data_IF_928195078633
#
_entry.id   IF_928195078633
#
_cell.length_a   1.000
_cell.length_b   1.000
_cell.length_c   1.000
_cell.angle_alpha   90.00
_cell.angle_beta   90.00
_cell.angle_gamma   90.00
#
_symmetry.space_group_name_H-M   'P 1'
#
loop_
_entity.id
_entity.type
_entity.pdbx_description
1 polymer ?
#
# COMPACT_ATOMS: atom_id res chain seq x y z
N UNK A 1 27.74 1.82 45.35
CA UNK A 1 27.49 2.26 44.08
C UNK A 1 27.63 3.39 43.55
N UNK A 2 28.67 3.81 43.33
CA UNK A 2 28.43 5.21 42.47
C UNK A 2 28.50 5.62 40.72
N UNK A 3 26.84 5.83 40.64
CA UNK A 3 26.54 5.21 39.09
C UNK A 3 26.29 7.28 38.65
N UNK A 4 27.18 7.40 37.31
CA UNK A 4 27.14 8.99 37.58
C UNK A 4 25.61 8.78 36.39
N UNK A 5 25.77 8.07 35.63
CA UNK A 5 24.48 7.73 34.22
C UNK A 5 23.84 6.50 34.68
N UNK A 6 22.44 6.98 34.86
CA UNK A 6 20.78 6.03 34.67
C UNK A 6 19.69 6.74 34.16
N UNK A 7 20.08 5.80 33.05
CA UNK A 7 18.66 5.89 31.51
C UNK A 7 17.52 6.08 32.09
N UNK A 8 17.29 4.93 33.69
CA UNK A 8 15.89 4.73 34.01
C UNK A 8 14.93 6.25 34.45
N UNK A 9 16.48 7.58 35.05
CA UNK A 9 15.52 8.53 35.66
C UNK A 9 14.81 9.39 34.28
N UNK A 10 14.92 9.17 32.74
CA UNK A 10 14.04 9.57 31.99
C UNK A 10 12.58 8.49 31.59
N UNK A 11 12.49 7.55 32.70
CA UNK A 11 11.04 6.47 32.46
C UNK A 11 10.64 6.13 33.73
N UNK A 12 11.20 7.21 34.80
CA UNK A 12 10.42 7.06 36.34
C UNK A 12 8.69 7.18 35.87
N UNK A 13 8.76 8.46 35.12
CA UNK A 13 6.50 8.84 35.11
C UNK A 13 6.11 8.57 33.40
N UNK A 14 5.14 8.66 33.64
CA UNK A 14 4.21 8.69 32.43
C UNK A 14 4.93 10.25 31.70
N UNK A 15 4.53 11.13 32.41
CA UNK A 15 4.97 12.54 32.10
C UNK A 15 6.64 12.52 31.18
N UNK A 16 7.11 12.18 32.14
CA UNK A 16 8.67 12.02 31.92
C UNK A 16 9.01 11.27 30.49
N UNK A 17 8.10 10.05 30.29
CA UNK A 17 8.31 9.54 29.07
C UNK A 17 7.38 10.36 27.85
N UNK A 18 6.46 10.92 28.13
CA UNK A 18 6.14 11.54 27.00
C UNK A 18 6.91 12.65 26.44
N UNK A 19 7.36 13.62 27.64
CA UNK A 19 8.39 14.50 27.46
C UNK A 19 9.54 14.01 26.34
N UNK A 20 10.10 13.19 26.94
CA UNK A 20 11.28 12.79 26.05
C UNK A 20 11.15 11.67 24.69
N UNK A 21 9.59 11.67 24.63
CA UNK A 21 9.61 10.98 22.98
C UNK A 21 9.94 11.26 22.18
N UNK A 22 10.73 10.33 21.14
CA UNK A 22 11.34 11.37 19.88
C UNK A 22 10.92 10.76 19.05
N UNK A 23 9.25 9.94 18.62
CA UNK A 23 8.57 9.23 17.72
C UNK A 23 7.07 9.73 18.09
N UNK A 24 6.79 10.56 17.22
CA UNK A 24 5.26 11.00 17.29
C UNK A 24 4.32 10.58 16.12
N UNK A 25 3.77 9.98 16.13
CA UNK A 25 2.67 9.31 14.89
C UNK A 25 1.79 9.89 14.64
N UNK A 26 0.79 10.13 13.85
CA UNK A 26 -0.03 11.44 13.97
C UNK A 26 -1.28 10.86 12.44
N UNK A 27 -2.37 10.67 13.46
CA UNK A 27 -3.38 9.66 12.30
C UNK A 27 -3.48 10.75 10.38
N UNK A 28 -2.85 11.58 9.96
CA UNK A 28 -2.23 12.25 8.58
C UNK A 28 -1.44 11.66 8.26
N UNK A 29 -0.68 10.48 8.87
CA UNK A 29 1.23 9.41 8.31
C UNK A 29 0.18 8.40 8.06
N UNK A 30 -1.03 8.09 8.06
CA UNK A 30 -1.80 6.51 8.05
C UNK A 30 -2.15 6.96 6.66
N UNK A 31 -2.13 5.89 5.34
CA UNK A 31 -2.82 5.94 4.85
C UNK A 31 -4.02 4.36 4.78
N UNK A 32 -5.50 4.55 4.92
CA UNK A 32 -6.17 3.34 4.74
C UNK A 32 -6.60 2.80 3.52
N UNK A 33 -5.98 1.39 3.93
CA UNK A 33 -6.22 0.40 2.74
C UNK A 33 -7.36 0.21 2.37
N UNK A 34 -8.40 0.43 1.30
CA UNK A 34 -9.24 -0.34 0.80
C UNK A 34 -10.03 -1.02 -0.43
N UNK A 35 -10.60 -2.36 -0.29
CA UNK A 35 -11.06 -3.21 -1.27
C UNK A 35 -12.64 -2.86 -2.32
N UNK A 36 -12.75 -2.52 -3.01
CA UNK A 36 -14.05 -2.49 -3.94
C UNK A 36 -14.02 -3.44 -4.98
N UNK A 37 -14.91 -3.99 -5.10
CA UNK A 37 -15.71 -5.25 -6.07
C UNK A 37 -16.63 -5.07 -6.73
N UNK A 38 -16.55 -5.51 -7.62
CA UNK A 38 -17.96 -5.74 -8.53
C UNK A 38 -18.93 -6.65 -8.33
N UNK A 39 -19.93 -6.89 -8.56
CA UNK A 39 -20.55 -7.97 -8.88
C UNK A 39 -21.33 -8.37 -7.31
N UNK A 40 -21.15 -7.51 -6.32
CA UNK A 40 -21.63 -8.01 -4.98
C UNK A 40 -22.86 -6.96 -4.47
N UNK A 41 -23.37 -7.08 -4.18
CA UNK A 41 -25.12 -6.57 -3.46
C UNK A 41 -25.16 -6.01 -2.07
N UNK A 42 -24.11 -6.73 -1.21
CA UNK A 42 -23.33 -6.10 -0.22
C UNK A 42 -21.95 -6.07 0.01
N UNK A 43 -21.18 -5.19 1.07
CA UNK A 43 -19.79 -5.82 1.68
C UNK A 43 -19.61 -6.85 2.07
N UNK A 44 -18.62 -7.42 1.61
CA UNK A 44 -18.01 -8.93 2.24
C UNK A 44 -16.80 -8.42 3.04
N UNK A 45 -17.17 -9.75 3.89
CA UNK A 45 -15.99 -10.25 4.62
C UNK A 45 -14.73 -10.34 4.31
N UNK A 46 -13.75 -10.13 5.08
CA UNK A 46 -12.50 -10.99 3.95
C UNK A 46 -11.73 -12.14 5.44
N UNK A 47 -11.98 -13.18 4.90
CA UNK A 47 -12.02 -13.76 6.47
C UNK A 47 -10.61 -13.94 6.84
N UNK A 48 -9.56 -14.04 5.95
CA UNK A 48 -8.22 -14.06 6.82
C UNK A 48 -7.97 -12.52 7.12
N UNK A 49 -8.66 -11.39 6.78
CA UNK A 49 -8.59 -9.99 7.58
C UNK A 49 -9.34 -9.96 8.58
N UNK A 50 -9.85 -10.16 9.81
CA UNK A 50 -10.89 -10.09 10.39
C UNK A 50 -11.06 -8.47 10.88
N UNK A 51 -12.61 -7.69 10.44
CA UNK A 51 -12.42 -6.52 10.36
C UNK A 51 -12.58 -5.54 8.89
N UNK A 52 -11.84 -6.51 8.09
CA UNK A 52 -11.42 -5.56 6.98
C UNK A 52 -12.83 -6.40 5.44
N UNK A 53 -13.38 -5.63 4.73
CA UNK A 53 -14.29 -5.63 3.90
C UNK A 53 -14.06 -4.99 2.31
N UNK A 54 -14.50 -6.13 1.30
CA UNK A 54 -14.58 -6.05 0.16
C UNK A 54 -16.02 -5.24 0.12
N UNK A 55 -15.56 -3.66 -0.50
CA UNK A 55 -16.96 -2.92 -0.54
C UNK A 55 -17.82 -3.01 -1.77
N UNK A 56 -18.96 -2.19 -2.27
CA UNK A 56 -19.06 -2.01 -3.03
C UNK A 56 -19.43 -0.47 -3.13
N UNK A 57 -19.32 0.01 -4.30
CA UNK A 57 -19.43 1.54 -4.58
C UNK A 57 -20.48 2.31 -3.49
N UNK A 58 -21.55 2.06 -3.09
CA UNK A 58 -22.42 2.75 -1.93
C UNK A 58 -21.87 2.45 -0.70
N UNK A 59 -21.15 0.90 -0.20
CA UNK A 59 -20.58 0.82 1.10
C UNK A 59 -19.04 1.49 1.24
N UNK A 60 -18.31 2.04 0.16
CA UNK A 60 -16.91 2.93 0.48
C UNK A 60 -17.25 3.78 0.94
N UNK A 61 -17.93 4.92 0.39
CA UNK A 61 -18.49 6.33 0.67
C UNK A 61 -18.41 6.86 2.34
N UNK A 62 -19.08 5.04 2.88
CA UNK A 62 -19.86 5.83 4.48
C UNK A 62 -18.13 4.87 5.37
N UNK A 63 -17.57 4.04 4.93
CA UNK A 63 -16.22 3.67 5.40
C UNK A 63 -15.07 4.42 4.94
N UNK A 64 -14.91 5.26 4.08
CA UNK A 64 -13.93 6.15 3.86
C UNK A 64 -14.57 7.62 5.03
N UNK A 65 -15.39 7.70 5.01
CA UNK A 65 -15.85 9.05 5.99
C UNK A 65 -15.45 8.58 7.08
N UNK A 66 -16.20 7.28 7.77
CA UNK A 66 -15.48 6.79 8.66
C UNK A 66 -14.17 7.19 8.99
N UNK A 67 -12.89 6.74 7.99
CA UNK A 67 -11.91 7.02 8.43
C UNK A 67 -11.09 8.34 7.97
N UNK A 68 -11.83 9.45 7.52
CA UNK A 68 -11.38 10.66 7.35
C UNK A 68 -12.02 11.74 8.77
N UNK A 69 -13.22 11.28 9.39
CA UNK A 69 -14.01 11.72 10.92
C UNK A 69 -12.72 10.86 11.31
N UNK A 70 -11.66 9.74 11.15
CA UNK A 70 -11.10 9.74 12.61
C UNK A 70 -9.52 10.36 12.34
N UNK A 71 -9.29 11.08 11.06
CA UNK A 71 -8.12 11.82 10.60
C UNK A 71 -7.11 11.76 10.10
N UNK A 72 -7.22 10.21 9.09
CA UNK A 72 -6.86 10.03 7.87
C UNK A 72 -7.04 11.01 6.82
N UNK A 73 -6.28 11.10 5.82
CA UNK A 73 -6.01 11.97 5.21
C UNK A 73 -5.45 11.22 3.71
N UNK A 74 -5.39 10.09 3.63
CA UNK A 74 -4.92 9.59 2.08
C UNK A 74 -5.52 7.90 2.31
N UNK A 75 -6.23 7.73 1.32
CA UNK A 75 -6.47 6.29 1.48
C UNK A 75 -5.92 5.77 -0.18
N UNK A 76 -5.68 4.30 -0.02
CA UNK A 76 -5.40 3.62 -1.08
C UNK A 76 -6.71 2.75 -1.45
N UNK A 77 -6.90 2.73 -2.88
CA UNK A 77 -7.84 2.16 -3.07
C UNK A 77 -8.05 0.67 -4.33
N UNK A 78 -7.97 -0.54 -4.03
CA UNK A 78 -7.85 -1.46 -4.68
C UNK A 78 -9.38 -1.87 -5.40
N UNK A 79 -9.34 -2.10 -6.45
CA UNK A 79 -10.01 -2.92 -7.23
C UNK A 79 -10.44 -4.14 -7.63
N UNK A 80 -11.56 -5.30 -7.46
CA UNK A 80 -11.76 -6.35 -7.44
C UNK A 80 -13.12 -6.75 -9.09
N UNK A 81 -12.71 -6.63 -10.19
CA UNK A 81 -13.39 -7.14 -11.03
C UNK A 81 -13.73 -8.66 -11.02
N UNK A 82 -15.08 -8.68 -11.77
CA UNK A 82 -15.89 -9.98 -11.71
C UNK A 82 -15.01 -11.01 -12.49
N UNK A 83 -14.81 -12.38 -12.10
CA UNK A 83 -13.88 -13.21 -12.62
C UNK A 83 -14.23 -13.11 -14.12
N UNK A 84 -15.09 -13.28 -14.92
CA UNK A 84 -15.62 -12.83 -15.63
C UNK A 84 -15.01 -12.20 -16.97
N UNK A 85 -15.20 -10.94 -16.26
CA UNK A 85 -14.37 -9.88 -16.58
C UNK A 85 -12.77 -9.71 -16.60
N UNK A 86 -11.85 -10.48 -15.95
CA UNK A 86 -10.60 -10.78 -16.11
C UNK A 86 -10.05 -11.09 -17.63
N UNK A 87 -9.33 -10.51 -18.43
CA UNK A 87 -8.46 -11.39 -19.28
C UNK A 87 -6.71 -11.55 -19.12
N UNK A 88 -6.47 -11.70 -20.11
CA UNK A 88 -5.01 -11.99 -20.18
C UNK A 88 -3.69 -10.84 -19.83
N UNK A 89 -4.53 -9.99 -20.13
CA UNK A 89 -3.54 -8.45 -20.31
C UNK A 89 -4.62 -7.35 -19.00
N UNK A 90 -5.68 -8.48 -18.54
CA UNK A 90 -6.30 -7.06 -17.64
C UNK A 90 -6.77 -6.28 -18.17
N UNK A 91 -7.60 -5.99 -19.24
CA UNK A 91 -8.00 -4.92 -20.00
C UNK A 91 -8.92 -4.03 -18.99
N UNK A 92 -9.85 -4.56 -17.68
CA UNK A 92 -10.66 -3.48 -17.02
C UNK A 92 -9.54 -3.07 -16.42
N UNK A 93 -8.60 -3.18 -16.19
CA UNK A 93 -7.61 -1.53 -15.49
C UNK A 93 -7.98 -0.65 -15.50
N UNK A 94 -7.84 -0.49 -17.32
CA UNK A 94 -7.70 1.46 -18.09
C UNK A 94 -9.34 1.10 -18.15
N UNK A 95 -10.33 0.70 -17.84
CA UNK A 95 -12.13 0.86 -18.55
C UNK A 95 -12.12 1.85 -17.83
N UNK A 96 -12.49 3.12 -17.88
CA UNK A 96 -13.45 4.22 -17.49
C UNK A 96 -14.50 3.44 -16.73
N UNK A 97 -14.91 2.27 -17.04
CA UNK A 97 -15.97 2.09 -16.39
C UNK A 97 -15.83 1.11 -15.41
N UNK A 98 -14.57 0.78 -15.50
CA UNK A 98 -14.01 -0.56 -14.32
C UNK A 98 -14.42 0.20 -12.65
N UNK A 99 -14.22 -1.24 -11.65
CA UNK A 99 -14.72 -0.66 -10.57
C UNK A 99 -13.75 0.09 -9.85
N UNK A 100 -12.49 -0.18 -10.12
CA UNK A 100 -11.58 0.88 -9.77
C UNK A 100 -11.76 2.27 -9.92
N UNK A 101 -11.69 2.34 -11.15
CA UNK A 101 -11.95 3.73 -11.87
C UNK A 101 -13.56 4.45 -11.30
N UNK A 102 -14.40 3.73 -11.26
CA UNK A 102 -15.28 4.12 -10.57
C UNK A 102 -15.27 4.46 -8.92
N UNK A 103 -14.49 3.38 -8.56
CA UNK A 103 -14.75 4.12 -6.84
C UNK A 103 -13.19 4.94 -6.37
N UNK A 104 -12.46 5.20 -7.37
CA UNK A 104 -11.88 6.76 -7.60
C UNK A 104 -12.72 7.90 -7.64
N UNK A 105 -13.56 7.61 -8.93
CA UNK A 105 -14.64 8.80 -9.39
C UNK A 105 -15.49 9.24 -8.03
N UNK A 106 -16.22 8.07 -7.95
CA UNK A 106 -16.86 8.47 -6.22
C UNK A 106 -16.73 8.76 -5.02
N UNK A 107 -15.09 8.42 -4.63
CA UNK A 107 -14.78 9.04 -3.47
C UNK A 107 -14.05 10.32 -4.25
N UNK A 108 -13.77 10.91 -5.01
CA UNK A 108 -13.22 12.06 -5.58
C UNK A 108 -14.48 13.28 -5.38
N UNK A 109 -15.28 12.70 -6.07
CA UNK A 109 -16.64 13.71 -5.78
C UNK A 109 -17.18 14.09 -4.47
N UNK A 110 -16.99 12.97 -3.31
CA UNK A 110 -17.59 12.78 -2.41
C UNK A 110 -16.56 13.77 -1.49
N UNK A 111 -15.42 13.93 -1.50
CA UNK A 111 -14.41 14.32 -0.48
C UNK A 111 -13.54 15.11 -1.44
N UNK A 112 -13.43 15.42 -2.52
CA UNK A 112 -12.70 16.86 -2.91
C UNK A 112 -11.43 16.49 -2.94
N UNK A 113 -10.85 17.75 -2.43
CA UNK A 113 -9.35 18.67 -2.16
C UNK A 113 -8.88 17.75 -0.77
N UNK A 114 -10.26 17.50 0.04
CA UNK A 114 -10.14 17.09 1.78
C UNK A 114 -9.01 15.52 1.85
N UNK A 115 -9.58 15.01 0.84
CA UNK A 115 -8.69 13.42 1.15
C UNK A 115 -8.00 13.07 -0.80
N UNK A 116 -6.70 12.64 -0.10
CA UNK A 116 -5.99 12.10 -1.18
C UNK A 116 -6.38 10.83 -0.84
N UNK A 117 -6.87 10.48 -2.44
CA UNK A 117 -7.65 9.39 -3.37
C UNK A 117 -6.61 8.81 -4.04
N UNK A 118 -5.77 7.70 -3.46
CA UNK A 118 -4.50 6.99 -4.42
C UNK A 118 -4.70 5.80 -4.71
N UNK A 119 -4.97 4.98 -5.38
CA UNK A 119 -5.15 3.91 -5.75
C UNK A 119 -4.28 3.26 -6.57
N UNK A 120 -4.34 1.68 -6.11
CA UNK A 120 -2.98 0.73 -6.71
C UNK A 120 -2.91 0.54 -8.09
N UNK A 121 -1.65 1.00 -9.07
CA UNK A 121 -1.76 0.59 -10.46
C UNK A 121 -1.06 -0.84 -10.21
N UNK A 122 -1.56 -1.97 -10.60
CA UNK A 122 -1.00 -2.93 -10.94
C UNK A 122 -2.45 -4.04 -11.69
N UNK A 123 -1.93 -4.84 -12.60
CA UNK A 123 -3.08 -5.66 -12.84
C UNK A 123 -3.17 -7.57 -12.62
N UNK A 124 -2.57 -7.35 -11.59
CA UNK A 124 -2.36 -8.53 -10.82
C UNK A 124 -3.99 -8.84 -10.08
N UNK A 125 -5.05 -8.09 -10.11
CA UNK A 125 -6.39 -8.37 -10.05
C UNK A 125 -7.50 -8.02 -10.75
N UNK A 126 -7.18 -7.95 -11.95
CA UNK A 126 -7.53 -7.46 -13.31
C UNK A 126 -7.09 -8.87 -14.50
N UNK A 127 -5.76 -9.54 -14.07
CA UNK A 127 -5.43 -10.79 -15.03
C UNK A 127 -6.16 -11.80 -14.77
N UNK A 128 -6.58 -12.60 -15.65
CA UNK A 128 -7.23 -14.55 -15.63
C UNK A 128 -6.23 -14.67 -14.64
N UNK A 129 -4.85 -14.70 -14.76
CA UNK A 129 -3.78 -15.39 -14.25
C UNK A 129 -3.51 -15.16 -13.44
N UNK A 130 -3.96 -13.90 -12.60
CA UNK A 130 -3.05 -13.02 -11.03
C UNK A 130 -1.66 -12.42 -11.15
N UNK A 131 -0.76 -12.82 -12.14
CA UNK A 131 0.70 -12.07 -12.41
C UNK A 131 0.21 -10.29 -12.33
N UNK A 132 0.97 -9.88 -12.10
CA UNK A 132 1.29 -8.19 -12.25
C UNK A 132 1.20 -7.91 -13.62
N UNK A 133 1.50 -8.71 -14.75
CA UNK A 133 1.58 -8.23 -16.08
C UNK A 133 1.74 -9.25 -16.98
N UNK A 134 1.54 -8.76 -18.41
CA UNK A 134 1.33 -9.73 -19.58
C UNK A 134 2.53 -11.52 -19.58
N UNK A 135 1.94 -12.19 -19.97
CA UNK A 135 2.78 -13.36 -19.95
C UNK A 135 3.03 -13.79 -21.54
N UNK A 136 4.30 -13.47 -21.60
CA UNK A 136 5.08 -14.70 -22.73
C UNK A 136 5.54 -15.64 -22.55
N UNK A 137 6.10 -16.42 -23.25
CA UNK A 137 6.48 -17.62 -23.72
C UNK A 137 8.05 -17.66 -23.82
N UNK A 138 9.21 -17.65 -22.62
CA UNK A 138 10.68 -17.33 -23.11
C UNK A 138 11.07 -18.00 -23.70
N UNK A 139 10.86 -18.84 -24.75
CA UNK A 139 11.23 -19.83 -25.76
C UNK A 139 11.81 -21.13 -25.25
N UNK A 140 11.37 -21.42 -24.11
CA UNK A 140 11.81 -22.70 -23.26
C UNK A 140 9.93 -23.61 -23.00
N UNK A 141 9.59 -22.87 -23.15
CA UNK A 141 7.70 -23.53 -22.42
C UNK A 141 7.56 -22.70 -21.07
N UNK A 142 8.00 -21.74 -20.69
CA UNK A 142 7.85 -21.49 -19.51
C UNK A 142 7.25 -19.64 -19.89
N UNK A 143 6.16 -19.50 -18.71
CA UNK A 143 5.34 -18.37 -19.11
C UNK A 143 6.39 -17.82 -17.92
N UNK A 144 6.54 -16.15 -18.30
CA UNK A 144 7.28 -15.38 -17.87
C UNK A 144 6.42 -14.16 -17.60
N UNK A 145 6.45 -13.05 -17.33
CA UNK A 145 6.14 -11.77 -17.39
C UNK A 145 7.25 -10.65 -18.50
N UNK A 146 6.33 -10.02 -19.23
CA UNK A 146 6.98 -9.34 -20.48
C UNK A 146 7.23 -7.70 -19.39
N UNK A 147 8.17 -7.40 -19.32
CA UNK A 147 8.55 -5.85 -18.73
C UNK A 147 7.94 -4.87 -19.80
N UNK A 148 8.08 -4.70 -21.29
CA UNK A 148 7.87 -3.74 -21.64
C UNK A 148 6.79 -3.57 -22.15
N UNK A 149 6.40 -5.04 -22.26
CA UNK A 149 4.54 -4.54 -22.90
C UNK A 149 3.64 -4.38 -22.41
N UNK A 150 3.98 -5.07 -20.44
CA UNK A 150 3.38 -4.55 -19.03
C UNK A 150 3.70 -2.68 -18.51
N UNK A 151 4.22 -2.71 -19.12
CA UNK A 151 4.84 -0.95 -18.60
C UNK A 151 3.74 0.07 -19.67
N UNK A 152 3.76 -0.30 -21.09
CA UNK A 152 2.23 0.01 -21.25
C UNK A 152 1.29 -0.10 -21.17
N UNK A 153 1.03 -1.18 -20.91
CA UNK A 153 -0.07 -0.78 -19.97
C UNK A 153 -0.32 -0.45 -18.98
N UNK A 154 0.71 -0.44 -18.12
CA UNK A 154 0.30 0.56 -17.11
C UNK A 154 0.36 1.88 -17.09
N UNK A 155 1.26 2.38 -18.30
CA UNK A 155 1.00 3.52 -18.65
C UNK A 155 -0.44 4.23 -18.99
N UNK A 156 -1.39 2.92 -19.62
CA UNK A 156 -2.87 2.69 -19.65
C UNK A 156 -3.58 3.02 -18.70
N UNK A 157 -3.10 2.44 -17.73
CA UNK A 157 -4.15 2.04 -16.10
C UNK A 157 -3.83 3.86 -14.93
N UNK A 158 -2.54 3.87 -15.23
CA UNK A 158 -2.04 5.59 -14.66
C UNK A 158 -2.96 6.49 -15.05
N UNK A 159 -2.90 6.58 -16.60
CA UNK A 159 -3.94 7.82 -17.27
C UNK A 159 -5.38 7.48 -16.77
N UNK A 160 -6.01 6.52 -16.85
CA UNK A 160 -7.12 6.12 -16.63
C UNK A 160 -7.61 6.52 -15.11
N UNK A 161 -7.03 6.19 -14.10
CA UNK A 161 -6.89 6.37 -12.69
C UNK A 161 -7.04 7.81 -12.72
N UNK A 162 -6.08 8.37 -13.45
CA UNK A 162 -5.78 9.95 -13.59
C UNK A 162 -7.05 11.10 -13.96
N UNK A 163 -7.61 9.99 -15.15
CA UNK A 163 -8.91 10.60 -15.39
C UNK A 163 -10.28 10.71 -14.29
N UNK A 164 -10.30 9.53 -13.30
CA UNK A 164 -11.44 8.90 -13.11
C UNK A 164 -11.06 9.79 -11.54
N UNK A 165 -9.73 10.32 -11.59
CA UNK A 165 -9.43 11.83 -10.35
C UNK A 165 -8.74 11.06 -9.40
N UNK A 166 -8.18 10.36 -9.55
CA UNK A 166 -6.59 10.09 -8.73
C UNK A 166 -5.90 11.32 -8.14
N UNK A 167 -5.26 11.24 -7.47
CA UNK A 167 -4.33 12.09 -6.81
C UNK A 167 -3.07 11.78 -6.87
N UNK A 168 -3.17 10.11 -6.92
CA UNK A 168 -1.87 9.97 -6.64
C UNK A 168 -1.65 8.30 -7.33
N UNK A 169 -1.28 7.84 -8.16
CA UNK A 169 -0.98 6.25 -8.47
C UNK A 169 -0.05 5.64 -8.11
N UNK A 170 0.04 4.51 -7.45
CA UNK A 170 0.62 3.46 -6.89
C UNK A 170 1.51 2.33 -7.78
N UNK A 171 1.93 2.43 -8.78
CA UNK A 171 2.42 1.58 -8.96
C UNK A 171 3.23 0.15 -8.27
N UNK A 172 2.97 -1.10 -8.96
CA UNK A 172 3.16 -1.50 -7.59
C UNK A 172 3.63 -3.15 -8.15
N UNK A 173 3.87 -3.18 -9.86
CA UNK A 173 4.35 -4.27 -10.28
C UNK A 173 5.55 -4.51 -10.39
N UNK A 174 6.62 -3.76 -9.90
CA UNK A 174 8.06 -3.96 -10.25
C UNK A 174 8.67 -4.36 -11.41
N UNK A 175 7.92 -3.46 -12.09
CA UNK A 175 8.81 -3.39 -13.87
C UNK A 175 9.45 -2.52 -13.61
N UNK A 176 10.43 -2.81 -14.45
CA UNK A 176 11.74 -1.79 -14.63
C UNK A 176 11.56 -1.33 -15.33
N UNK A 177 11.66 0.54 -15.59
CA UNK A 177 11.50 1.93 -16.16
C UNK A 177 9.76 2.40 -15.70
N UNK A 178 8.90 1.34 -15.26
CA UNK A 178 7.29 1.77 -15.00
C UNK A 178 7.77 3.53 -14.86
N UNK A 179 8.44 3.44 -13.15
CA UNK A 179 7.88 5.02 -13.51
C UNK A 179 8.27 6.07 -14.30
N UNK A 180 9.29 6.16 -14.80
CA UNK A 180 9.76 6.57 -16.31
C UNK A 180 8.77 6.80 -16.80
N UNK A 181 8.26 5.69 -17.97
CA UNK A 181 7.28 5.79 -18.50
C UNK A 181 6.08 6.01 -17.89
N UNK A 182 5.55 6.24 -16.87
CA UNK A 182 4.23 6.64 -16.17
C UNK A 182 3.92 8.05 -16.00
N UNK A 183 5.61 8.47 -15.82
CA UNK A 183 5.42 9.81 -15.65
C UNK A 183 5.29 10.68 -16.86
N UNK A 184 5.53 10.01 -17.70
CA UNK A 184 5.86 10.45 -19.12
C UNK A 184 4.35 10.74 -19.67
N UNK A 185 3.41 8.88 -19.55
CA UNK A 185 2.37 9.33 -20.13
C UNK A 185 1.10 10.18 -19.27
N UNK A 186 2.06 10.76 -17.79
CA UNK A 186 0.79 11.31 -17.11
C UNK A 186 0.72 12.77 -17.67
N UNK A 187 2.22 13.36 -17.91
CA UNK A 187 2.66 14.61 -18.65
C UNK A 187 1.76 14.90 -19.53
N UNK A 188 2.05 14.07 -20.52
CA UNK A 188 1.62 13.98 -21.82
C UNK A 188 0.19 13.78 -22.11
N UNK A 189 -1.10 13.38 -21.11
CA UNK A 189 -1.83 13.18 -21.06
C UNK A 189 -2.58 14.87 -20.11
N UNK A 190 -1.73 15.26 -19.77
CA UNK A 190 -2.26 17.04 -19.08
C UNK A 190 -2.46 16.40 -17.35
N UNK A 191 -2.03 15.72 -16.80
CA UNK A 191 -1.82 15.47 -15.31
C UNK A 191 -0.88 15.09 -14.84
N UNK A 192 0.51 16.13 -15.24
CA UNK A 192 1.27 16.81 -14.19
C UNK A 192 0.95 16.86 -12.78
N UNK A 193 -0.19 17.50 -12.50
CA UNK A 193 -0.14 17.16 -11.02
C UNK A 193 -0.04 16.29 -9.80
N UNK A 194 -0.82 14.65 -10.79
CA UNK A 194 -1.06 13.71 -10.20
C UNK A 194 1.02 12.87 -9.74
N UNK A 195 0.34 12.78 -8.59
CA UNK A 195 1.55 12.23 -8.11
C UNK A 195 2.30 10.55 -8.19
N UNK A 196 3.59 10.03 -8.52
CA UNK A 196 3.42 9.02 -8.30
C UNK A 196 4.04 8.05 -7.11
N UNK A 197 3.45 7.37 -6.05
CA UNK A 197 4.13 6.39 -5.24
C UNK A 197 4.70 5.24 -5.83
N UNK A 198 5.90 5.10 -5.46
CA UNK A 198 6.54 3.71 -6.24
C UNK A 198 6.52 3.17 -5.43
N UNK A 199 6.42 1.92 -5.04
CA UNK A 199 6.47 0.29 -4.62
C UNK A 199 8.04 -0.12 -4.81
N UNK A 200 9.05 0.44 -4.63
CA UNK A 200 10.17 0.92 -4.95
C UNK A 200 11.16 -0.04 -4.39
N UNK A 201 10.68 -0.67 -3.43
CA UNK A 201 11.33 -1.88 -2.61
C UNK A 201 10.29 -3.19 -2.33
N UNK A 202 9.93 -4.05 -3.15
CA UNK A 202 8.63 -4.72 -2.84
C UNK A 202 9.39 -6.08 -2.47
N UNK A 203 9.68 -6.82 -1.87
CA UNK A 203 9.86 -8.26 -1.85
C UNK A 203 8.99 -8.87 -2.38
N UNK A 204 9.52 -10.34 -2.47
CA UNK A 204 8.44 -11.82 -2.83
C UNK A 204 8.17 -12.14 -1.24
N UNK A 205 7.28 -12.16 -0.89
CA UNK A 205 7.42 -11.91 0.86
C UNK A 205 6.19 -13.08 0.98
N UNK A 206 6.28 -13.84 2.06
CA UNK A 206 5.20 -14.59 2.18
C UNK A 206 4.17 -14.30 3.03
N UNK A 207 4.32 -13.33 3.62
CA UNK A 207 3.20 -12.18 4.12
C UNK A 207 2.05 -11.53 3.15
N UNK A 208 1.78 -12.10 1.92
CA UNK A 208 0.80 -11.59 0.72
C UNK A 208 0.11 -12.71 0.82
N UNK A 209 -0.27 -13.84 1.48
CA UNK A 209 -1.24 -14.84 1.89
C UNK A 209 -2.71 -13.83 2.08
N UNK A 210 -2.63 -13.42 2.58
CA UNK A 210 -4.49 -12.70 3.51
C UNK A 210 -4.82 -11.83 1.81
N UNK A 211 -3.60 -11.19 1.33
CA UNK A 211 -4.16 -9.99 0.70
C UNK A 211 -4.67 -10.57 -0.92
N UNK A 212 -4.18 -12.05 -1.16
CA UNK A 212 -4.69 -12.82 -2.29
C UNK A 212 -5.98 -13.38 -2.18
N UNK A 213 -6.96 -13.23 -0.37
CA UNK A 213 -7.69 -14.28 -0.03
C UNK A 213 -8.68 -12.27 -0.47
N UNK A 214 -7.91 -11.16 -0.09
CA UNK A 214 -8.72 -10.04 -0.11
C UNK A 214 -9.23 -9.44 -1.14
N UNK A 215 -8.53 -10.00 -2.57
CA UNK A 215 -8.76 -9.81 -4.27
C UNK A 215 -9.23 -10.81 -5.19
N UNK A 216 -9.49 -12.67 -4.23
CA UNK A 216 -9.67 -13.40 -4.81
C UNK A 216 -9.50 -13.65 -5.70
N UNK A 217 -7.41 -13.81 -6.25
CA UNK A 217 -5.88 -14.06 -6.67
C UNK A 217 -6.45 -14.99 -7.36
N UNK A 218 -6.59 -15.58 -8.69
CA UNK A 218 -6.29 -16.73 -9.24
C UNK A 218 -4.73 -17.00 -9.32
N UNK A 219 -4.27 -16.72 -9.05
CA UNK A 219 -2.74 -16.62 -8.81
C UNK A 219 -1.91 -18.33 -8.53
N UNK A 220 -1.40 -18.74 -9.19
CA UNK A 220 -0.58 -19.50 -9.14
C UNK A 220 0.98 -19.74 -9.26
N UNK A 221 1.92 -20.27 -8.57
CA UNK A 221 3.53 -20.29 -8.63
C UNK A 221 4.06 -18.71 -7.87
N UNK A 222 4.51 -17.62 -7.99
CA UNK A 222 5.46 -17.62 -7.74
C UNK A 222 5.90 -16.00 -8.10
N UNK A 223 5.92 -14.84 -7.39
CA UNK A 223 6.52 -13.57 -8.39
C UNK A 223 7.97 -13.34 -8.17
N UNK A 224 9.07 -14.33 -8.02
CA UNK A 224 10.43 -14.14 -7.92
C UNK A 224 11.09 -13.29 -9.10
N UNK A 225 10.34 -13.54 -10.25
CA UNK A 225 10.96 -13.06 -11.04
C UNK A 225 11.11 -11.25 -11.61
N UNK A 226 10.08 -10.81 -10.77
CA UNK A 226 10.09 -9.65 -10.42
C UNK A 226 9.75 -8.61 -9.89
N UNK A 227 9.58 -9.29 -8.38
CA UNK A 227 10.01 -8.84 -6.95
C UNK A 227 10.64 -9.36 -6.19
N UNK A 228 11.39 -8.54 -5.53
CA UNK A 228 12.93 -8.55 -4.54
C UNK A 228 13.28 -10.16 -4.07
N UNK A 229 14.34 -10.59 -4.10
CA UNK A 229 14.49 -11.45 -3.09
C UNK A 229 14.63 -11.17 -1.43
N UNK A 230 13.91 -11.84 -0.92
CA UNK A 230 14.01 -11.45 0.72
C UNK A 230 15.45 -11.79 1.47
N UNK A 231 16.02 -12.09 0.64
CA UNK A 231 17.45 -12.30 1.01
C UNK A 231 18.80 -10.95 0.52
N UNK A 232 18.05 -10.44 -0.31
CA UNK A 232 18.93 -9.32 -0.90
C UNK A 232 18.20 -7.58 -0.25
N UNK A 233 19.43 -7.05 -0.05
CA UNK A 233 19.57 -5.99 0.52
C UNK A 233 19.88 -4.42 -0.34
N UNK A 234 20.85 -4.72 -0.98
CA UNK A 234 21.53 -3.76 -2.02
C UNK A 234 20.90 -4.05 -2.86
N UNK A 235 20.14 -4.63 -3.32
CA UNK A 235 19.46 -4.20 -4.60
C UNK A 235 17.84 -3.36 -4.15
N UNK A 236 17.09 -3.82 -3.07
CA UNK A 236 16.61 -2.90 -2.63
C UNK A 236 16.87 -0.60 -3.02
N UNK A 237 17.79 -1.23 -2.49
CA UNK A 237 18.44 0.62 -2.42
C UNK A 237 19.13 1.14 -4.03
N UNK A 238 19.31 0.07 -4.95
CA UNK A 238 19.50 0.27 -6.05
C UNK A 238 17.76 0.61 -6.74
N UNK A 239 17.11 -0.23 -6.76
CA UNK A 239 15.20 -0.06 -7.24
C UNK A 239 15.22 1.48 -6.75
N UNK A 240 15.06 1.31 -5.49
CA UNK A 240 15.00 3.16 -5.50
C UNK A 240 15.25 3.95 -5.95
N UNK A 241 17.04 4.20 -6.06
CA UNK A 241 17.26 5.06 -6.82
C UNK A 241 17.50 5.19 -8.50
N UNK A 242 16.65 4.02 -9.05
CA UNK A 242 16.33 3.85 -9.94
C UNK A 242 15.35 4.90 -10.30
N UNK A 243 13.72 4.62 -9.05
CA UNK A 243 12.77 5.04 -9.54
C UNK A 243 12.62 6.63 -9.00
N UNK A 244 13.89 6.70 -7.80
CA UNK A 244 13.55 8.43 -7.68
C UNK A 244 14.45 9.06 -9.06
N UNK A 245 15.36 8.70 -9.77
CA UNK A 245 16.39 9.19 -10.98
C UNK A 245 15.07 9.29 -12.15
N UNK A 246 13.83 7.97 -12.21
CA UNK A 246 12.55 8.18 -12.92
C UNK A 246 11.43 8.80 -12.59
N UNK A 247 11.75 9.46 -11.53
CA UNK A 247 10.44 10.84 -11.32
C UNK A 247 9.17 10.52 -10.12
N UNK A 248 9.89 9.38 -9.23
CA UNK A 248 8.61 8.65 -8.18
C UNK A 248 8.67 10.20 -7.17
N UNK A 249 7.80 10.53 -6.95
CA UNK A 249 7.34 11.53 -5.78
C UNK A 249 7.51 11.18 -4.39
N UNK A 250 7.21 9.76 -4.30
CA UNK A 250 7.06 9.23 -2.95
C UNK A 250 7.55 7.72 -3.35
N UNK A 251 8.47 7.00 -2.35
CA UNK A 251 8.96 5.56 -2.62
C UNK A 251 8.68 5.03 -1.42
N UNK A 252 8.53 3.68 -1.75
CA UNK A 252 7.91 2.52 -0.69
C UNK A 252 8.60 1.34 -0.46
N UNK A 253 8.45 0.74 0.72
CA UNK A 253 8.69 -0.24 1.10
C UNK A 253 8.02 -1.53 0.96
N UNK A 254 7.85 -2.52 0.86
CA UNK A 254 6.50 -3.13 1.15
C UNK A 254 6.63 -5.05 1.69
N UNK A 255 7.52 -5.71 2.37
CA UNK A 255 6.64 -5.08 3.89
C UNK A 255 7.45 -4.46 4.16
N UNK A 256 6.95 -4.10 5.10
CA UNK A 256 7.24 -2.72 6.31
C UNK A 256 8.30 -3.49 7.65
N UNK A 257 7.29 -4.61 7.98
CA UNK A 257 7.53 -5.08 9.46
C UNK A 257 9.30 -5.92 10.00
N UNK A 258 9.18 -6.38 8.89
CA UNK A 258 10.57 -7.38 8.79
C UNK A 258 11.19 -6.64 7.72
N UNK A 259 11.26 -5.46 7.43
CA UNK A 259 12.00 -4.83 6.68
C UNK A 259 12.66 -3.65 6.72
N UNK A 260 12.52 -3.09 8.64
CA UNK A 260 12.78 -2.18 9.22
C UNK A 260 14.06 -1.28 8.83
N UNK A 261 15.28 -2.58 8.41
CA UNK A 261 16.36 -2.31 8.67
C UNK A 261 16.43 -1.49 6.84
N UNK A 262 15.71 -2.02 6.18
CA UNK A 262 15.60 -1.37 4.32
C UNK A 262 14.62 0.06 4.86
N UNK A 263 14.14 0.05 5.49
CA UNK A 263 13.31 1.32 5.56
C UNK A 263 14.00 2.34 6.41
N UNK A 264 15.16 2.09 7.38
CA UNK A 264 15.74 2.67 7.49
C UNK A 264 17.26 3.54 6.91
N UNK A 265 17.65 2.54 5.77
CA UNK A 265 18.67 3.21 4.71
C UNK A 265 17.76 3.54 3.91
N UNK A 266 16.71 3.34 2.81
CA UNK A 266 16.05 4.38 2.39
C UNK A 266 15.77 5.67 2.70
N UNK A 267 15.03 5.98 4.08
CA UNK A 267 15.08 7.30 4.66
C UNK A 267 15.78 7.96 4.87
N UNK A 268 17.29 7.23 5.10
CA UNK A 268 18.82 7.98 5.08
C UNK A 268 19.27 8.60 3.81
N UNK A 269 18.78 8.43 2.57
CA UNK A 269 19.13 8.46 1.03
C UNK A 269 18.29 9.66 0.19
N UNK A 270 16.85 9.02 0.84
CA UNK A 270 15.73 9.67 -0.29
C UNK A 270 15.47 10.87 -0.19
N UNK A 271 15.42 11.84 -1.45
CA UNK A 271 15.16 13.24 -0.96
C UNK A 271 13.48 13.72 -0.83
N UNK A 272 13.08 12.54 -1.10
CA UNK A 272 11.56 12.47 -1.21
C UNK A 272 10.81 11.56 -0.01
N UNK A 273 9.36 11.83 0.46
CA UNK A 273 8.98 11.12 1.46
C UNK A 273 9.12 9.67 1.32
N UNK A 274 9.05 8.53 2.25
CA UNK A 274 9.42 7.34 2.28
C UNK A 274 8.11 6.50 2.97
N UNK A 275 7.31 5.92 2.14
CA UNK A 275 6.23 4.84 2.85
C UNK A 275 6.90 3.69 3.14
N UNK A 276 5.90 3.05 4.06
CA UNK A 276 5.63 1.92 4.24
C UNK A 276 4.66 0.78 4.62
N UNK A 277 4.62 -0.48 3.81
CA UNK A 277 3.26 -0.95 3.77
C UNK A 277 3.40 -2.08 4.87
N UNK A 278 2.42 -1.92 5.85
CA UNK A 278 2.25 -2.84 7.29
C UNK A 278 1.50 -3.48 6.49
N UNK A 279 1.55 -4.90 5.64
CA UNK A 279 0.63 -5.57 4.81
C UNK A 279 0.06 -7.03 5.66
N UNK A 280 -1.09 -7.36 4.73
CA UNK A 280 -1.90 -8.06 5.24
C UNK A 280 -1.30 -9.46 6.20
N UNK A 281 -0.29 -10.13 5.71
CA UNK A 281 -0.14 -10.96 6.56
C UNK A 281 0.36 -10.50 8.18
N UNK A 282 0.89 -9.40 7.83
CA UNK A 282 1.38 -8.65 9.58
C UNK A 282 0.28 -8.23 10.20
N UNK A 283 -0.94 -7.97 9.96
CA UNK A 283 -2.05 -7.56 9.78
C UNK A 283 -3.05 -9.25 10.46
N UNK A 284 -3.02 -10.03 9.85
CA UNK A 284 -3.40 -11.14 10.23
C UNK A 284 -2.85 -11.73 11.41
N UNK A 285 -1.53 -11.91 11.51
CA UNK A 285 -0.55 -11.77 12.69
C UNK A 285 -1.19 -11.37 13.82
N UNK A 286 -1.46 -10.60 14.25
CA UNK A 286 -2.04 -9.27 14.88
C UNK A 286 -3.11 -9.50 15.65
N UNK A 287 -4.16 -10.00 14.15
CA UNK A 287 -5.30 -10.60 14.65
C UNK A 287 -5.63 -11.57 15.32
N UNK A 288 -4.55 -12.86 14.75
CA UNK A 288 -4.75 -13.86 15.34
C UNK A 288 -3.92 -14.52 16.46
N UNK A 289 -2.97 -13.56 17.12
CA UNK A 289 -2.63 -13.70 18.45
C UNK A 289 -3.46 -12.88 19.37
N UNK A 290 -3.71 -11.90 18.86
CA UNK A 290 -4.97 -11.38 20.02
C UNK A 290 -6.08 -11.83 20.06
N UNK A 291 -7.04 -12.48 19.09
CA UNK A 291 -7.82 -13.37 19.23
C UNK A 291 -7.90 -14.57 20.50
N UNK A 292 -6.50 -14.73 20.23
CA UNK A 292 -6.42 -16.29 21.24
C UNK A 292 -5.73 -15.40 22.80
N UNK A 293 -5.90 -14.10 23.10
CA UNK A 293 -5.07 -13.68 24.12
C UNK A 293 -3.82 -13.26 24.41
N UNK A 294 -3.17 -14.13 23.39
CA UNK A 294 -1.74 -14.00 23.53
C UNK A 294 -0.91 -12.41 23.91
N UNK A 295 -1.90 -11.18 23.30
CA UNK A 295 -0.96 -9.78 23.09
C UNK A 295 -2.22 -8.91 23.27
N UNK A 296 -2.06 -7.93 23.86
CA UNK A 296 -2.71 -6.88 23.72
C UNK A 296 -3.00 -5.83 22.15
N UNK A 297 -4.21 -6.16 21.69
CA UNK A 297 -4.10 -5.90 20.49
C UNK A 297 -3.89 -3.90 20.40
N UNK A 298 -4.42 -3.73 21.03
CA UNK A 298 -3.89 -2.45 20.64
C UNK A 298 -2.88 -1.63 21.09
N UNK A 299 -2.30 -2.22 22.40
CA UNK A 299 -0.81 -1.98 22.47
C UNK A 299 0.47 -2.64 21.13
N UNK A 300 0.40 -3.70 20.38
CA UNK A 300 0.66 -4.29 19.57
C UNK A 300 0.88 -3.12 18.02
N UNK A 301 -0.39 -3.06 17.96
CA UNK A 301 -1.12 -2.45 16.66
C UNK A 301 0.01 -1.12 16.70
N UNK A 302 -0.44 -0.36 17.77
CA UNK A 302 0.48 0.97 18.01
C UNK A 302 1.84 1.57 17.91
N UNK A 303 2.25 -0.34 18.82
CA UNK A 303 3.62 -0.61 18.99
C UNK A 303 4.54 -0.48 17.52
N UNK A 304 3.87 -1.46 16.74
CA UNK A 304 4.59 -1.92 14.80
C UNK A 304 4.22 -0.95 14.67
N UNK A 305 3.07 0.27 14.09
CA UNK A 305 3.02 1.38 13.81
C UNK A 305 3.69 2.55 14.05
N UNK A 306 4.61 2.78 14.99
CA UNK A 306 5.91 3.88 15.46
C UNK A 306 7.10 2.93 15.14
N UNK A 307 7.19 1.24 15.31
CA UNK A 307 8.33 1.22 15.13
C UNK A 307 8.64 1.22 13.37
N UNK A 308 7.72 1.15 12.49
CA UNK A 308 7.51 1.59 11.27
C UNK A 308 8.23 2.85 10.92
N UNK A 309 7.61 3.89 12.26
CA UNK A 309 7.83 5.43 11.64
C UNK A 309 8.74 5.56 12.02
N UNK A 310 9.41 4.94 13.31
CA UNK A 310 10.83 5.07 13.72
C UNK A 310 11.56 4.65 13.17
N UNK A 311 11.97 4.05 12.25
CA UNK A 311 12.79 3.40 11.52
C UNK A 311 13.35 4.16 10.18
N UNK A 312 12.02 5.39 10.06
CA UNK A 312 11.69 6.51 9.00
C UNK A 312 10.64 6.98 8.12
N UNK A 313 9.90 5.86 8.04
CA UNK A 313 8.98 5.89 7.15
C UNK A 313 7.95 7.39 7.53
N UNK A 314 7.73 7.82 6.11
CA UNK A 314 7.14 9.19 6.87
C UNK A 314 5.60 9.14 6.50
N UNK A 315 5.21 8.35 5.98
CA UNK A 315 3.49 7.59 5.80
C UNK A 315 3.69 6.17 5.80
N UNK A 316 2.31 5.31 6.18
CA UNK A 316 2.13 3.99 6.22
C UNK A 316 1.09 3.43 6.14
N UNK A 317 1.21 2.48 4.88
CA UNK A 317 -0.05 1.96 4.55
C UNK A 317 -0.59 0.67 5.52
N UNK A 318 -1.56 0.36 5.75
CA UNK A 318 -1.79 0.18 7.18
C UNK A 318 -3.94 -0.23 6.78
N UNK A 319 -4.46 -1.71 7.21
CA UNK A 319 -5.64 -1.50 7.33
C UNK A 319 -5.56 -1.46 8.35
N UNK A 320 -5.35 -1.19 9.74
CA UNK A 320 -5.45 -0.25 10.99
C UNK A 320 -6.03 1.24 11.15
N UNK A 321 -5.58 1.72 9.96
CA UNK A 321 -5.34 3.44 9.24
C UNK A 321 -6.44 3.63 10.34
N UNK A 322 -7.86 3.26 10.22
CA UNK A 322 -9.17 4.05 10.85
C UNK A 322 -9.24 3.70 12.27
N UNK A 323 -9.27 2.85 12.85
CA UNK A 323 -9.15 2.29 14.50
C UNK A 323 -7.98 3.19 14.99
N UNK A 324 -6.38 2.89 14.23
CA UNK A 324 -5.07 3.47 15.38
C UNK A 324 -5.42 5.15 14.94
N UNK A 325 -5.63 5.68 14.26
CA UNK A 325 -6.13 7.11 13.99
C UNK A 325 -6.96 7.60 15.40
N UNK A 326 -7.91 6.48 15.34
CA UNK A 326 -8.93 7.05 17.08
C UNK A 326 -8.29 6.92 18.32
N UNK A 327 -7.04 5.55 18.31
CA UNK A 327 -6.59 5.33 19.64
C UNK A 327 -5.44 6.66 19.35
N UNK A 328 -4.78 6.93 18.44
CA UNK A 328 -3.58 7.96 18.35
C UNK A 328 -4.40 9.44 18.89
N UNK A 329 -5.64 10.03 18.82
CA UNK A 329 -5.57 11.33 19.40
C UNK A 329 -6.72 10.87 20.74
N UNK A 330 -6.82 9.56 20.70
CA UNK A 330 -7.10 9.15 22.45
C UNK A 330 -6.27 9.80 23.49
N UNK A 331 -5.11 9.67 23.01
CA UNK A 331 -3.88 9.22 23.60
C UNK A 331 -3.54 11.01 23.74
N UNK A 332 -3.87 11.54 22.66
CA UNK A 332 -3.37 13.48 22.74
C UNK A 332 -4.43 14.24 23.73
N UNK A 333 -5.44 13.27 24.04
CA UNK A 333 -6.40 13.94 24.67
C UNK A 333 -6.38 13.74 26.02
#
# INVERSE_FOLDING_TARGET
>A
MNLTRRPRRLRTTAAMRSLVAETTLRPSQLIQVFFVRDGIDEKQPIRSMPGQYQHTLESIIPAVREAYEAGIRCIDLFGIPRDEDKDEVGSTAWDPQGILNHAIAVCREEFGDDLVVMADTCLDEFTSHGHCGVLVDDGHGTLVVDNDETVELYCKMAVSQARAGAHTVSPSGMMDGQIAAMRAALDEAGFEDVSIMAYSAKYASAFFGPFRDAVESTFKGDRKTYQQDPANRRESLLEVRADLEEGADMVMVKPAGSYLDIVREVAEFSPVPVAAYQVSGEYAMIEAAAANGWINRKAVVLESLRSIHRAGADVILTYYGTEAARWLRELDA
#
